data_IF_759970244767
#
_entry.id   IF_759970244767
#
_cell.length_a   1.000
_cell.length_b   1.000
_cell.length_c   1.000
_cell.angle_alpha   90.00
_cell.angle_beta   90.00
_cell.angle_gamma   90.00
#
_symmetry.space_group_name_H-M   'P 1'
#
loop_
_entity.id
_entity.type
_entity.pdbx_description
1 polymer ?
#
# COMPACT_ATOMS: atom_id res chain seq x y z
N UNK A 1 -15.06 -64.88 11.83
CA UNK A 1 -15.22 -63.13 10.55
C UNK A 1 -16.29 -62.57 11.99
N UNK A 2 -15.54 -62.21 12.85
CA UNK A 2 -16.03 -61.21 13.60
C UNK A 2 -15.34 -59.96 14.24
N UNK A 3 -13.88 -60.54 13.82
CA UNK A 3 -12.98 -59.55 15.05
C UNK A 3 -12.31 -58.12 13.65
N UNK A 4 -12.64 -58.00 12.79
CA UNK A 4 -12.08 -57.27 11.59
C UNK A 4 -13.42 -56.20 11.55
N UNK A 5 -15.08 -56.32 12.00
CA UNK A 5 -15.60 -55.96 11.83
C UNK A 5 -15.51 -54.41 13.08
N UNK A 6 -15.17 -55.23 14.32
CA UNK A 6 -15.22 -54.23 15.55
C UNK A 6 -13.94 -53.36 15.35
N UNK A 7 -13.23 -53.86 14.46
CA UNK A 7 -11.62 -52.58 14.81
C UNK A 7 -12.33 -51.55 13.77
N UNK A 8 -13.26 -51.69 12.58
CA UNK A 8 -13.77 -50.54 11.44
C UNK A 8 -14.54 -49.62 12.75
N UNK A 9 -14.89 -49.95 13.38
CA UNK A 9 -16.07 -49.26 14.33
C UNK A 9 -15.06 -48.23 15.14
N UNK A 10 -14.00 -48.62 16.06
CA UNK A 10 -12.89 -47.62 16.75
C UNK A 10 -12.24 -46.39 15.63
N UNK A 11 -12.48 -46.73 14.31
CA UNK A 11 -11.53 -46.14 13.43
C UNK A 11 -12.90 -44.98 12.83
N UNK A 12 -14.47 -45.02 13.45
CA UNK A 12 -15.26 -44.19 12.87
C UNK A 12 -15.51 -43.39 14.30
N UNK A 13 -14.81 -43.14 14.77
CA UNK A 13 -14.93 -41.78 15.72
C UNK A 13 -15.41 -40.84 15.63
N UNK A 14 -16.37 -40.16 16.05
CA UNK A 14 -17.39 -39.21 15.80
C UNK A 14 -16.33 -37.91 15.38
N UNK A 15 -16.67 -37.57 14.30
CA UNK A 15 -15.92 -36.15 14.00
C UNK A 15 -16.86 -35.24 14.59
N UNK A 16 -17.12 -35.30 15.98
CA UNK A 16 -17.46 -33.71 16.31
C UNK A 16 -16.58 -32.70 15.79
N UNK A 17 -16.94 -32.27 15.25
CA UNK A 17 -15.99 -30.71 14.62
C UNK A 17 -16.32 -29.82 15.81
N UNK A 18 -15.77 -30.35 16.94
CA UNK A 18 -15.61 -28.47 17.89
C UNK A 18 -14.71 -28.05 17.32
N UNK A 19 -15.73 -26.98 16.87
CA UNK A 19 -15.55 -26.01 16.24
C UNK A 19 -15.20 -24.68 17.32
N UNK A 20 -13.95 -24.39 17.09
CA UNK A 20 -13.60 -23.03 18.39
C UNK A 20 -14.57 -21.97 17.81
N UNK A 21 -15.55 -21.86 18.85
CA UNK A 21 -16.15 -20.50 18.62
C UNK A 21 -15.13 -20.07 18.54
N UNK A 22 -14.66 -18.98 17.43
CA UNK A 22 -14.07 -17.77 17.54
C UNK A 22 -15.23 -16.94 17.73
N UNK A 23 -15.67 -16.33 18.73
CA UNK A 23 -16.64 -15.21 18.65
C UNK A 23 -16.15 -14.34 17.78
N UNK A 24 -16.18 -14.05 16.72
CA UNK A 24 -15.87 -12.75 15.82
C UNK A 24 -16.73 -12.10 16.19
N UNK A 25 -16.39 -11.09 17.08
CA UNK A 25 -17.02 -9.65 17.03
C UNK A 25 -16.01 -9.27 17.29
N UNK A 26 -14.63 -9.50 16.78
CA UNK A 26 -14.02 -8.63 15.47
C UNK A 26 -14.89 -7.41 15.13
N UNK A 27 -15.95 -6.30 16.09
CA UNK A 27 -15.77 -5.32 15.27
C UNK A 27 -14.87 -4.69 14.19
N UNK A 28 -15.43 -5.10 12.96
CA UNK A 28 -14.92 -4.79 11.62
C UNK A 28 -14.95 -3.08 12.37
N UNK A 29 -14.12 -2.49 12.89
CA UNK A 29 -13.80 -1.15 12.75
C UNK A 29 -12.92 -0.75 11.88
N UNK A 30 -14.09 -0.15 11.36
CA UNK A 30 -14.38 0.68 10.07
C UNK A 30 -12.85 1.35 9.80
N UNK A 31 -11.47 0.63 9.05
CA UNK A 31 -10.03 1.36 9.04
C UNK A 31 -11.08 2.60 8.12
N UNK A 32 -10.69 3.35 8.99
CA UNK A 32 -11.00 4.80 8.46
C UNK A 32 -9.62 4.86 7.18
N UNK A 33 -9.53 5.48 6.27
CA UNK A 33 -8.49 4.97 5.03
C UNK A 33 -7.19 5.59 5.61
N UNK A 34 -6.29 5.42 5.99
CA UNK A 34 -5.37 5.73 7.22
C UNK A 34 -4.45 7.02 6.31
N UNK A 35 -4.59 7.92 6.72
CA UNK A 35 -3.98 8.95 6.08
C UNK A 35 -2.47 9.40 5.76
N UNK A 36 -2.15 8.93 4.41
CA UNK A 36 -0.39 8.70 3.61
C UNK A 36 -0.07 10.36 3.53
N UNK A 37 1.51 10.51 4.61
CA UNK A 37 2.24 11.26 4.35
C UNK A 37 2.00 11.54 2.44
N UNK A 38 1.40 13.05 1.82
CA UNK A 38 1.63 13.73 0.60
C UNK A 38 2.97 14.00 0.52
N UNK A 39 3.92 13.41 -0.46
CA UNK A 39 5.13 13.84 -0.84
C UNK A 39 5.29 14.72 -2.02
N UNK A 40 3.81 14.70 -2.48
CA UNK A 40 3.40 15.60 -3.71
C UNK A 40 3.91 17.29 -3.59
N UNK A 41 4.35 17.63 -4.75
CA UNK A 41 4.53 19.05 -4.33
C UNK A 41 3.70 19.70 -5.77
N UNK A 42 3.10 21.15 -5.61
CA UNK A 42 2.64 21.57 -7.17
C UNK A 42 3.74 21.98 -7.87
N UNK A 43 3.57 21.41 -9.38
CA UNK A 43 4.55 22.15 -10.05
C UNK A 43 3.69 23.17 -10.47
N UNK A 44 4.68 24.08 -11.16
CA UNK A 44 4.53 25.58 -11.80
C UNK A 44 3.43 25.34 -13.15
N UNK A 45 2.89 25.92 -13.65
CA UNK A 45 2.21 25.86 -14.82
C UNK A 45 3.17 26.12 -15.93
N UNK A 46 4.15 26.68 -15.92
CA UNK A 46 5.16 26.76 -17.46
C UNK A 46 6.04 25.89 -17.43
N UNK A 47 6.45 24.51 -15.89
CA UNK A 47 7.34 23.33 -15.52
C UNK A 47 5.99 22.32 -16.78
N UNK A 48 4.78 22.82 -16.18
CA UNK A 48 3.42 21.28 -16.98
C UNK A 48 3.55 21.45 -18.47
N UNK A 49 3.73 22.88 -19.13
CA UNK A 49 3.85 23.23 -20.31
C UNK A 49 4.97 22.55 -20.88
N UNK A 50 6.23 22.60 -20.43
CA UNK A 50 7.56 22.22 -21.17
C UNK A 50 7.62 20.91 -21.33
N UNK A 51 7.11 19.78 -20.10
CA UNK A 51 6.86 18.61 -19.99
C UNK A 51 6.16 17.91 -21.32
N UNK A 52 4.64 18.74 -21.24
CA UNK A 52 4.12 18.00 -22.10
C UNK A 52 4.48 18.85 -23.92
N UNK A 53 4.94 19.61 -24.02
CA UNK A 53 5.67 19.92 -25.02
C UNK A 53 6.96 19.00 -25.71
N UNK A 54 7.43 18.36 -24.43
CA UNK A 54 9.05 17.33 -24.74
C UNK A 54 8.40 16.27 -25.06
N UNK A 55 7.23 15.75 -24.26
CA UNK A 55 6.28 14.40 -24.62
C UNK A 55 5.43 14.23 -25.91
N UNK A 56 5.21 15.49 -26.32
CA UNK A 56 4.96 15.59 -27.91
C UNK A 56 5.60 15.44 -28.43
N UNK A 57 7.26 16.13 -28.08
CA UNK A 57 8.06 15.94 -29.55
C UNK A 57 8.39 14.32 -29.62
N UNK A 58 8.69 13.98 -28.33
CA UNK A 58 9.09 12.07 -28.20
C UNK A 58 8.40 11.53 -28.95
N UNK A 59 6.84 11.82 -28.58
CA UNK A 59 5.93 10.65 -29.51
C UNK A 59 5.62 11.04 -30.88
N UNK A 60 5.81 11.91 -31.08
CA UNK A 60 5.88 12.30 -32.48
C UNK A 60 7.19 11.73 -33.28
N UNK A 61 7.34 10.39 -33.70
CA UNK A 61 8.39 9.87 -34.57
C UNK A 61 8.13 10.10 -35.81
N UNK A 62 6.67 9.69 -36.38
CA UNK A 62 6.66 9.75 -37.44
C UNK A 62 5.09 10.02 -37.80
N UNK A 63 4.03 10.23 -37.15
CA UNK A 63 3.15 10.22 -37.85
C UNK A 63 2.43 12.11 -37.36
N UNK A 64 1.99 12.64 -38.28
CA UNK A 64 1.69 13.96 -38.64
C UNK A 64 0.75 15.00 -37.64
N UNK A 65 -0.20 14.05 -37.04
CA UNK A 65 -1.57 14.72 -36.76
C UNK A 65 -1.52 14.09 -35.46
N UNK A 66 -0.66 13.73 -34.16
CA UNK A 66 -0.26 13.34 -32.88
C UNK A 66 -0.77 14.38 -31.93
N UNK A 67 -2.11 14.12 -30.93
CA UNK A 67 -2.21 15.40 -30.11
C UNK A 67 -1.56 14.63 -28.33
N UNK A 68 -1.36 15.07 -27.76
CA UNK A 68 -0.88 14.66 -26.65
C UNK A 68 -1.32 15.79 -25.63
N UNK A 69 -1.93 15.25 -24.39
CA UNK A 69 -2.94 15.61 -23.71
C UNK A 69 -2.00 15.17 -22.13
N UNK A 70 -1.48 15.56 -21.61
CA UNK A 70 -0.65 15.50 -19.78
C UNK A 70 -2.05 15.59 -19.05
N UNK A 71 -2.76 14.84 -18.48
CA UNK A 71 -3.72 14.45 -17.56
C UNK A 71 -3.09 15.47 -16.12
N UNK A 72 -1.87 15.09 -15.56
CA UNK A 72 -1.03 15.65 -14.19
C UNK A 72 0.43 15.56 -14.60
N UNK A 73 0.79 16.42 -13.58
CA UNK A 73 2.25 16.42 -13.52
C UNK A 73 2.19 16.73 -12.19
N UNK A 74 3.13 16.18 -11.29
CA UNK A 74 3.50 16.06 -9.98
C UNK A 74 5.19 16.32 -9.35
N UNK A 75 5.43 17.33 -8.80
CA UNK A 75 6.75 16.92 -8.28
C UNK A 75 6.57 16.13 -6.72
N UNK A 76 7.89 16.14 -6.59
CA UNK A 76 8.23 14.99 -5.10
C UNK A 76 9.07 16.08 -4.26
N UNK A 77 8.12 15.94 -3.09
CA UNK A 77 9.44 16.57 -2.24
C UNK A 77 10.19 15.88 -1.61
N UNK A 78 11.49 15.55 -2.35
CA UNK A 78 12.76 15.03 -2.17
C UNK A 78 13.21 15.47 -0.64
N UNK A 79 13.17 16.19 -0.13
CA UNK A 79 13.26 16.37 1.27
C UNK A 79 12.48 15.84 2.76
N UNK A 80 11.09 15.62 2.48
CA UNK A 80 10.09 15.30 2.85
C UNK A 80 10.10 13.74 2.83
N UNK A 81 10.67 13.56 1.25
CA UNK A 81 10.80 12.03 1.35
C UNK A 81 12.26 11.08 1.95
N UNK A 82 13.24 11.95 1.88
CA UNK A 82 14.31 11.72 2.66
C UNK A 82 14.22 11.84 4.16
N UNK A 83 13.50 12.65 4.66
CA UNK A 83 13.31 13.04 6.10
C UNK A 83 12.20 11.29 6.63
N UNK A 84 11.36 11.15 5.74
CA UNK A 84 10.37 10.15 5.96
C UNK A 84 11.30 8.95 5.90
N UNK A 85 12.32 8.41 5.05
CA UNK A 85 12.84 6.95 4.92
C UNK A 85 14.19 7.11 5.89
N UNK A 86 14.62 8.50 6.80
CA UNK A 86 15.47 8.47 7.85
C UNK A 86 14.81 7.97 9.28
N UNK A 87 13.45 8.68 8.98
CA UNK A 87 12.66 8.26 10.56
C UNK A 87 11.88 6.69 10.83
N UNK A 88 11.49 6.42 9.11
CA UNK A 88 12.24 4.99 9.02
C UNK A 88 12.33 4.07 9.16
N UNK A 89 13.84 4.17 9.01
CA UNK A 89 15.01 3.57 9.33
C UNK A 89 15.66 3.47 10.94
N UNK A 90 15.29 4.69 11.37
CA UNK A 90 15.55 4.36 13.00
C UNK A 90 14.27 4.38 13.45
N UNK A 91 12.99 4.24 13.48
CA UNK A 91 12.11 3.57 14.35
C UNK A 91 11.76 2.13 14.12
N UNK A 92 12.76 1.36 12.96
CA UNK A 92 12.66 -0.38 12.67
C UNK A 92 13.96 -0.58 13.04
N UNK A 93 14.80 0.29 13.19
CA UNK A 93 16.03 -0.02 14.05
C UNK A 93 15.69 -0.31 15.43
N UNK A 94 15.21 1.16 16.17
CA UNK A 94 14.84 1.00 18.12
C UNK A 94 13.69 0.09 18.04
N UNK A 95 13.38 -0.64 17.23
CA UNK A 95 11.71 -1.41 17.38
C UNK A 95 11.18 -1.94 16.45
N UNK A 96 12.32 -2.76 15.88
CA UNK A 96 12.18 -4.27 15.01
C UNK A 96 10.87 -4.62 15.17
N UNK A 97 10.16 -5.16 15.82
CA UNK A 97 8.89 -5.41 15.94
C UNK A 97 8.01 -4.14 15.30
N UNK A 98 7.60 -3.42 15.89
CA UNK A 98 7.10 -2.36 15.49
C UNK A 98 6.66 -2.29 14.17
N UNK A 99 5.60 -1.62 14.31
CA UNK A 99 4.94 -1.00 12.86
C UNK A 99 4.48 0.53 12.99
N UNK A 100 5.50 1.50 12.17
CA UNK A 100 5.59 2.82 12.03
C UNK A 100 4.86 3.84 10.96
N UNK A 101 4.29 3.74 11.36
CA UNK A 101 3.44 5.28 10.48
C UNK A 101 3.69 6.64 10.54
N UNK A 102 4.48 7.48 9.61
CA UNK A 102 4.73 8.93 9.25
C UNK A 102 3.66 9.24 9.04
N UNK A 103 2.86 10.33 9.53
CA UNK A 103 1.53 10.78 9.59
C UNK A 103 1.88 12.64 8.81
N UNK A 104 2.69 13.22 9.31
CA UNK A 104 3.05 14.63 8.52
C UNK A 104 4.50 14.50 9.17
N UNK A 105 4.84 15.52 8.15
CA UNK A 105 6.90 16.77 8.40
C UNK A 105 5.68 18.00 8.53
N UNK A 106 6.44 18.75 9.38
CA UNK A 106 6.02 19.94 8.73
C UNK A 106 7.43 21.12 9.15
N UNK A 107 7.52 22.09 8.75
CA UNK A 107 8.77 22.77 8.60
C UNK A 107 8.49 23.50 10.50
N UNK A 108 9.81 23.62 10.82
CA UNK A 108 9.93 24.99 12.10
C UNK A 108 10.00 26.23 11.76
N UNK A 109 9.42 26.80 11.46
CA UNK A 109 10.01 28.75 11.33
C UNK A 109 10.77 29.16 12.68
#
# INVERSE_FOLDING_TARGET
MALLSKLRGLLSGKNEVVQPTIAANASVAQVKPLETVDFSLPVSQEDKELVAAIASAILVHDDTDVTVQVKSITGIDLEKEIAAAIIGAIAAGDHPASQFRLKSIARID
#
